data_IF_125175017964
#
_entry.id   IF_125175017964
#
_cell.length_a   1.000
_cell.length_b   1.000
_cell.length_c   1.000
_cell.angle_alpha   90.00
_cell.angle_beta   90.00
_cell.angle_gamma   90.00
#
_symmetry.space_group_name_H-M   'P 1'
#
loop_
_entity.id
_entity.type
_entity.pdbx_description
1 polymer ?
#
# COMPACT_ATOMS: atom_id res chain seq x y z
N UNK A 1 11.21 28.07 -10.94
CA UNK A 1 10.04 29.10 -10.10
C UNK A 1 8.32 29.44 -10.50
N UNK A 2 8.11 29.17 -11.90
CA UNK A 2 7.06 29.59 -12.11
C UNK A 2 5.51 27.64 -11.66
N UNK A 3 6.81 26.89 -11.69
CA UNK A 3 5.60 25.51 -11.25
C UNK A 3 5.33 25.54 -9.34
N UNK A 4 6.43 26.27 -8.69
CA UNK A 4 5.73 25.76 -7.23
C UNK A 4 4.40 26.79 -7.06
N UNK A 5 4.85 28.52 -7.64
CA UNK A 5 3.18 29.10 -7.49
C UNK A 5 1.95 28.87 -7.90
N UNK A 6 2.44 28.07 -9.38
CA UNK A 6 1.18 27.32 -9.96
C UNK A 6 0.16 26.63 -9.03
N UNK A 7 1.11 25.62 -8.47
CA UNK A 7 0.50 24.43 -7.41
C UNK A 7 0.13 25.25 -6.08
N UNK A 8 1.20 26.27 -5.89
CA UNK A 8 -0.04 27.03 -4.70
C UNK A 8 -1.08 27.75 -5.31
N UNK A 9 -1.15 28.44 -5.89
CA UNK A 9 -2.96 28.76 -6.72
C UNK A 9 -3.61 27.44 -6.52
N UNK A 10 -3.63 26.66 -7.23
CA UNK A 10 -4.55 25.26 -7.66
C UNK A 10 -5.18 25.11 -6.04
N UNK A 11 -3.82 24.39 -5.05
CA UNK A 11 -4.37 24.34 -3.48
C UNK A 11 -5.16 25.47 -3.17
N UNK A 12 -5.11 26.11 -3.17
CA UNK A 12 -6.12 27.70 -2.94
C UNK A 12 -7.35 27.40 -3.48
N UNK A 13 -7.39 27.10 -4.67
CA UNK A 13 -8.46 27.08 -5.32
C UNK A 13 -9.76 25.96 -4.59
N UNK A 14 -8.57 24.98 -4.61
CA UNK A 14 -9.45 23.59 -4.38
C UNK A 14 -10.34 23.67 -2.60
N UNK A 15 -8.95 24.12 -2.27
CA UNK A 15 -9.31 24.74 -0.37
C UNK A 15 -10.62 25.52 -0.37
N UNK A 16 -10.82 26.52 -1.18
CA UNK A 16 -11.98 27.33 -1.40
C UNK A 16 -13.26 26.73 -1.66
N UNK A 17 -12.62 25.70 -3.12
CA UNK A 17 -14.00 25.16 -3.21
C UNK A 17 -14.68 23.98 -2.31
N UNK A 18 -13.63 23.32 -1.29
CA UNK A 18 -13.92 22.52 -0.59
C UNK A 18 -14.37 23.20 0.42
N UNK A 19 -14.34 24.32 0.85
CA UNK A 19 -14.90 24.94 2.24
C UNK A 19 -16.47 25.47 1.63
N UNK A 20 -16.50 25.83 0.61
CA UNK A 20 -17.94 26.39 0.01
C UNK A 20 -19.05 25.30 -0.25
N UNK A 21 -18.19 23.84 -1.02
CA UNK A 21 -18.97 23.14 -1.30
C UNK A 21 -19.40 21.66 -0.30
N UNK A 22 -18.05 21.60 0.30
CA UNK A 22 -18.41 20.25 1.25
C UNK A 22 -18.69 20.81 2.74
N UNK A 23 -19.52 19.53 2.81
CA UNK A 23 -20.50 19.81 4.18
C UNK A 23 -19.82 18.67 4.91
N UNK A 24 -19.12 18.50 6.27
CA UNK A 24 -18.73 17.61 7.07
C UNK A 24 -19.89 16.92 7.31
N UNK A 25 -19.85 15.93 7.64
CA UNK A 25 -20.98 14.84 8.44
C UNK A 25 -20.71 15.27 9.84
N UNK A 26 -22.00 14.91 10.49
CA UNK A 26 -22.17 15.59 11.98
C UNK A 26 -21.57 14.24 12.55
N UNK A 27 -20.87 14.03 13.19
CA UNK A 27 -20.18 12.89 13.29
C UNK A 27 -20.12 13.53 14.78
N UNK A 28 -21.10 12.90 15.52
CA UNK A 28 -20.74 12.85 17.33
C UNK A 28 -19.35 12.12 18.01
N UNK A 29 -18.48 12.38 17.36
CA UNK A 29 -17.23 11.54 17.98
C UNK A 29 -16.87 11.71 19.63
N UNK A 30 -16.61 10.87 20.37
CA UNK A 30 -16.41 10.74 21.74
C UNK A 30 -15.27 10.35 22.33
N UNK A 31 -14.06 10.71 22.31
CA UNK A 31 -13.28 10.77 22.59
C UNK A 31 -12.48 9.13 23.08
N UNK A 32 -13.30 9.01 24.33
CA UNK A 32 -13.01 8.17 25.29
C UNK A 32 -13.40 6.67 24.17
N UNK A 33 -14.72 6.99 23.37
CA UNK A 33 -14.81 6.08 22.36
C UNK A 33 -14.35 5.38 21.49
N UNK A 34 -13.18 6.52 20.84
CA UNK A 34 -12.32 6.52 19.93
C UNK A 34 -11.06 5.52 20.47
N UNK A 35 -10.53 5.95 21.54
CA UNK A 35 -9.60 5.19 22.54
C UNK A 35 -10.02 3.65 22.54
N UNK A 36 -11.71 2.88 22.74
CA UNK A 36 -11.47 1.96 22.67
C UNK A 36 -10.85 0.62 21.79
N UNK A 37 -11.00 1.51 20.36
CA UNK A 37 -9.94 0.54 19.47
C UNK A 37 -8.55 0.20 19.38
N UNK A 38 -7.83 0.39 20.39
CA UNK A 38 -6.60 0.03 20.75
C UNK A 38 -7.25 -1.50 21.87
N UNK A 39 -8.12 -1.85 22.38
CA UNK A 39 -8.23 -2.90 22.83
C UNK A 39 -8.43 -4.35 22.06
N UNK A 40 -9.07 -3.88 20.61
CA UNK A 40 -9.21 -5.17 19.94
C UNK A 40 -7.84 -5.03 19.11
N UNK A 41 -7.69 -6.52 19.31
CA UNK A 41 -6.71 -7.38 18.66
C UNK A 41 -6.72 -6.67 16.81
N UNK A 42 -8.21 -6.78 16.60
CA UNK A 42 -8.30 -6.31 14.84
C UNK A 42 -7.77 -5.44 14.61
N UNK A 43 -7.75 -3.98 15.33
CA UNK A 43 -7.26 -2.65 14.91
C UNK A 43 -5.66 -3.21 14.64
N UNK A 44 -4.84 -3.89 15.44
CA UNK A 44 -3.60 -4.17 15.21
C UNK A 44 -3.24 -5.06 13.70
N UNK A 45 -3.76 -5.86 13.55
CA UNK A 45 -4.20 -6.61 12.17
C UNK A 45 -4.54 -5.57 11.14
N UNK A 46 -5.17 -5.28 11.11
CA UNK A 46 -5.57 -4.28 10.22
C UNK A 46 -4.63 -3.16 9.67
N UNK A 47 -3.89 -2.22 10.98
CA UNK A 47 -2.63 -1.78 11.19
C UNK A 47 -1.72 -2.53 10.63
N UNK A 48 -1.60 -3.79 10.66
CA UNK A 48 -0.39 -4.24 9.85
C UNK A 48 -0.25 -4.94 8.17
N UNK A 49 -1.56 -4.86 8.47
CA UNK A 49 -2.05 -4.86 6.48
C UNK A 49 -1.81 -3.98 5.69
N UNK A 50 -2.53 -2.78 6.69
CA UNK A 50 -2.63 -1.55 6.13
C UNK A 50 -1.18 -0.94 6.03
N UNK A 51 -0.58 -1.21 6.82
CA UNK A 51 1.09 -0.68 6.88
C UNK A 51 1.67 -1.44 5.28
N UNK A 52 1.43 -2.77 5.84
CA UNK A 52 2.68 -3.51 4.75
C UNK A 52 2.03 -3.37 3.04
N UNK A 53 0.68 -2.95 2.78
CA UNK A 53 0.08 -2.30 1.59
C UNK A 53 0.61 -1.60 1.61
N UNK A 54 0.66 -0.08 1.93
CA UNK A 54 0.60 1.27 2.12
C UNK A 54 2.06 1.88 1.97
N UNK A 55 2.62 1.14 3.27
CA UNK A 55 4.37 1.40 3.46
C UNK A 55 5.12 1.02 1.52
N UNK A 56 4.69 -0.50 0.98
CA UNK A 56 5.51 -1.09 0.09
C UNK A 56 4.75 0.03 -1.37
N UNK A 57 3.41 0.22 -1.45
CA UNK A 57 2.97 1.52 -2.51
C UNK A 57 3.75 2.53 -2.40
N UNK A 58 3.72 3.29 -1.24
CA UNK A 58 3.91 4.46 -1.28
C UNK A 58 5.41 4.74 -1.29
N UNK A 59 6.26 4.08 -0.13
CA UNK A 59 7.24 3.61 -0.22
C UNK A 59 8.35 3.13 -1.67
N UNK A 60 7.66 2.33 -2.55
CA UNK A 60 8.30 1.59 -3.82
C UNK A 60 7.78 3.10 -4.89
N UNK A 61 6.74 3.95 -4.51
CA UNK A 61 6.32 4.73 -5.60
C UNK A 61 7.26 5.73 -4.96
N UNK A 62 8.04 6.34 -4.15
CA UNK A 62 8.90 7.32 -4.27
C UNK A 62 10.09 6.93 -4.47
N UNK A 63 10.99 5.72 -4.38
CA UNK A 63 12.23 5.19 -4.17
C UNK A 63 12.37 4.38 -5.61
N UNK A 64 11.37 4.35 -6.33
CA UNK A 64 11.08 3.55 -7.80
C UNK A 64 12.79 4.24 -8.64
N UNK A 65 12.49 5.60 -9.18
CA UNK A 65 13.81 6.25 -9.56
C UNK A 65 14.85 5.65 -9.48
N UNK A 66 15.10 6.07 -7.96
CA UNK A 66 16.03 6.00 -7.18
C UNK A 66 16.74 4.36 -7.54
N UNK A 67 16.16 3.53 -7.48
CA UNK A 67 16.10 2.04 -6.90
C UNK A 67 16.62 1.08 -8.14
N UNK A 68 15.62 1.54 -9.71
CA UNK A 68 15.62 1.50 -11.16
C UNK A 68 17.46 2.09 -11.46
N UNK A 69 17.56 3.20 -11.27
CA UNK A 69 19.03 3.80 -11.49
C UNK A 69 20.14 2.77 -10.94
N UNK A 70 19.97 3.09 -9.88
CA UNK A 70 21.32 2.11 -9.54
C UNK A 70 21.24 0.28 -9.77
N UNK A 71 19.94 0.00 -9.57
CA UNK A 71 19.41 -1.62 -10.12
C UNK A 71 19.94 -1.55 -11.86
N UNK A 72 19.83 -0.67 -12.76
CA UNK A 72 20.19 -0.62 -14.17
C UNK A 72 21.72 -0.16 -14.48
N UNK A 73 22.41 0.13 -13.52
CA UNK A 73 23.50 1.03 -13.41
C UNK A 73 24.79 0.13 -14.32
N UNK A 74 25.35 0.60 -14.85
CA UNK A 74 26.33 0.33 -15.89
C UNK A 74 25.97 -0.95 -17.15
N UNK A 75 24.26 -0.84 -17.57
CA UNK A 75 23.93 -1.87 -18.42
C UNK A 75 23.16 -0.30 -19.51
N UNK A 76 24.18 -0.41 -21.18
CA UNK A 76 24.07 0.29 -21.69
C UNK A 76 22.48 -0.49 -23.04
N UNK A 77 21.87 0.64 -23.06
CA UNK A 77 20.34 1.17 -23.10
C UNK A 77 19.23 0.60 -22.33
N UNK A 78 19.50 0.55 -21.14
CA UNK A 78 18.54 0.07 -19.87
C UNK A 78 17.34 1.02 -19.82
N UNK A 79 16.08 0.91 -20.00
CA UNK A 79 15.33 1.86 -19.62
C UNK A 79 15.17 3.15 -18.64
N UNK A 80 14.75 4.15 -18.84
CA UNK A 80 14.92 4.97 -17.58
C UNK A 80 13.53 4.63 -16.53
N UNK A 81 14.51 3.98 -15.77
CA UNK A 81 13.27 3.82 -14.36
C UNK A 81 12.64 5.37 -13.77
N UNK A 82 13.69 6.78 -13.76
CA UNK A 82 13.18 7.70 -13.60
C UNK A 82 11.81 8.29 -14.64
N UNK A 83 12.04 8.03 -15.53
CA UNK A 83 11.02 8.30 -16.67
C UNK A 83 9.53 7.49 -15.97
N UNK A 84 9.68 6.61 -15.61
CA UNK A 84 8.67 5.37 -15.72
C UNK A 84 8.37 5.18 -14.63
N UNK A 85 9.28 5.72 -13.55
CA UNK A 85 8.46 5.97 -12.00
C UNK A 85 7.02 6.32 -11.94
N UNK A 86 6.14 7.13 -12.59
CA UNK A 86 5.12 7.59 -12.55
C UNK A 86 4.18 6.04 -12.57
N UNK A 87 4.53 5.47 -13.74
CA UNK A 87 3.75 4.41 -14.04
C UNK A 87 3.37 3.68 -12.66
N UNK A 88 3.96 3.55 -11.61
CA UNK A 88 4.10 2.21 -10.77
C UNK A 88 2.98 2.99 -9.66
N UNK A 89 2.58 3.72 -9.60
CA UNK A 89 1.59 4.59 -8.48
C UNK A 89 0.23 4.82 -9.21
N UNK A 90 0.55 4.91 -10.28
CA UNK A 90 -1.19 5.13 -11.45
C UNK A 90 -1.04 3.71 -11.42
N UNK A 91 -0.73 2.52 -12.19
CA UNK A 91 -0.82 0.76 -11.85
C UNK A 91 -1.46 0.61 -10.52
N UNK A 92 -1.00 1.42 -9.55
CA UNK A 92 -1.60 0.52 -7.57
C UNK A 92 -2.90 1.72 -7.30
N UNK A 93 -2.91 2.59 -8.15
CA UNK A 93 -4.51 3.63 -7.79
C UNK A 93 -4.85 3.07 -8.78
N UNK A 94 -5.28 3.21 -9.74
CA UNK A 94 -5.84 2.35 -10.75
C UNK A 94 -6.76 0.62 -10.12
N UNK A 95 -6.04 -0.04 -9.88
CA UNK A 95 -6.03 -1.49 -9.28
C UNK A 95 -7.01 -1.24 -8.25
N UNK A 96 -6.71 -0.24 -6.89
CA UNK A 96 -7.27 -0.18 -5.85
C UNK A 96 -8.90 0.01 -6.46
N UNK A 97 -9.22 0.97 -7.11
CA UNK A 97 -10.62 1.16 -7.63
C UNK A 97 -11.35 -0.08 -8.09
N UNK A 98 -10.40 -0.50 -9.31
CA UNK A 98 -11.23 -1.90 -9.33
C UNK A 98 -11.41 -2.76 -8.43
N UNK A 99 -10.22 -3.25 -7.73
CA UNK A 99 -10.12 -4.53 -6.54
C UNK A 99 -11.70 -3.81 -5.40
N UNK A 100 -11.71 -2.44 -4.96
CA UNK A 100 -12.39 -2.35 -3.87
C UNK A 100 -14.37 -3.19 -4.83
N UNK A 101 -14.70 -3.28 -5.92
CA UNK A 101 -15.61 -3.53 -6.21
C UNK A 101 -15.43 -5.15 -6.03
N UNK A 102 -14.39 -5.98 -6.34
CA UNK A 102 -13.97 -7.53 -6.37
C UNK A 102 -14.10 -7.98 -4.95
N UNK A 103 -13.61 -7.09 -3.82
CA UNK A 103 -13.67 -6.81 -2.58
C UNK A 103 -14.95 -7.51 -2.21
N UNK A 104 -16.03 -6.22 -2.73
CA UNK A 104 -17.59 -6.80 -2.02
C UNK A 104 -17.80 -7.61 -2.70
N UNK A 105 -17.93 -8.34 -3.33
CA UNK A 105 -18.18 -9.62 -4.10
C UNK A 105 -17.87 -11.03 -3.66
N UNK A 106 -16.31 -10.49 -3.46
CA UNK A 106 -15.62 -12.01 -2.74
C UNK A 106 -15.19 -12.58 -1.57
N UNK A 107 -15.56 -11.08 -0.55
CA UNK A 107 -15.03 -11.03 0.61
C UNK A 107 -13.81 -10.32 0.56
N UNK A 108 -13.45 -9.27 1.45
CA UNK A 108 -12.13 -8.72 1.68
C UNK A 108 -11.11 -9.86 1.79
N UNK A 109 -10.95 -10.72 3.00
CA UNK A 109 -9.73 -11.33 3.86
C UNK A 109 -9.94 -12.28 2.38
N UNK A 110 -10.57 -12.94 1.74
CA UNK A 110 -10.14 -13.38 0.11
C UNK A 110 -9.36 -13.09 -0.57
N UNK A 111 -9.30 -11.65 -0.80
CA UNK A 111 -8.68 -10.50 -1.65
C UNK A 111 -7.44 -10.95 -1.16
N UNK A 112 -7.44 -10.23 0.25
CA UNK A 112 -6.13 -10.00 0.76
C UNK A 112 -5.17 -11.21 0.65
N UNK A 113 -5.78 -12.56 0.81
CA UNK A 113 -4.91 -13.83 0.81
C UNK A 113 -4.38 -13.80 -0.30
N UNK A 114 -5.13 -13.59 -1.28
CA UNK A 114 -4.60 -13.80 -3.31
C UNK A 114 -3.70 -12.33 -3.39
N UNK A 115 -3.73 -11.36 -2.69
CA UNK A 115 -3.21 -10.31 -2.68
C UNK A 115 -1.49 -10.68 -1.94
N UNK A 116 -1.23 -11.11 -0.89
CA UNK A 116 -0.30 -11.54 -0.43
C UNK A 116 0.63 -12.82 -0.75
N UNK A 117 0.14 -13.44 -1.38
CA UNK A 117 0.48 -14.44 -1.97
C UNK A 117 1.02 -13.76 -3.41
N UNK A 118 0.50 -13.21 -4.04
CA UNK A 118 0.93 -12.43 -4.89
C UNK A 118 2.23 -11.40 -4.79
N UNK A 119 1.76 -10.71 -3.69
CA UNK A 119 3.26 -10.06 -3.59
C UNK A 119 4.48 -10.24 -3.04
N UNK A 120 4.54 -11.62 -2.21
CA UNK A 120 5.14 -12.54 -1.98
C UNK A 120 6.15 -12.91 -3.04
N UNK A 121 5.55 -13.50 -3.96
CA UNK A 121 6.40 -13.59 -5.21
C UNK A 121 7.03 -12.57 -6.18
N UNK A 122 6.35 -11.59 -6.31
CA UNK A 122 6.40 -10.46 -6.54
C UNK A 122 8.21 -9.91 -6.25
N UNK A 123 8.00 -9.65 -4.69
CA UNK A 123 8.92 -9.10 -3.73
C UNK A 123 9.97 -10.12 -3.45
N UNK A 124 10.05 -11.28 -3.88
CA UNK A 124 11.25 -12.67 -3.87
C UNK A 124 11.66 -12.08 -5.42
N UNK A 125 10.81 -12.37 -6.55
CA UNK A 125 11.36 -12.27 -7.52
C UNK A 125 12.12 -10.79 -7.58
N UNK A 126 11.93 -9.56 -7.22
CA UNK A 126 12.71 -8.93 -6.88
C UNK A 126 14.24 -8.82 -5.81
N UNK A 127 13.88 -9.65 -5.31
CA UNK A 127 15.01 -9.51 -4.27
C UNK A 127 16.22 -10.84 -4.71
N UNK A 128 15.64 -11.67 -5.53
CA UNK A 128 16.63 -12.99 -5.86
C UNK A 128 17.39 -12.16 -7.32
N UNK A 129 16.16 -11.69 -8.08
CA UNK A 129 16.75 -11.06 -9.49
C UNK A 129 17.86 -9.94 -9.76
N UNK A 130 18.31 -9.93 -10.10
CA UNK A 130 19.36 -8.79 -10.82
C UNK A 130 19.65 -8.79 -12.38
N UNK A 131 19.18 -7.69 -12.71
CA UNK A 131 19.04 -7.36 -14.70
C UNK A 131 21.04 -7.40 -14.40
N UNK A 132 20.60 -8.28 -15.35
CA UNK A 132 22.20 -7.80 -16.49
C UNK A 132 22.17 -7.37 -17.77
N UNK A 133 20.79 -7.34 -18.32
CA UNK A 133 20.89 -7.23 -19.68
C UNK A 133 19.44 -5.73 -19.70
N UNK A 134 19.30 -5.56 -21.03
CA UNK A 134 18.41 -4.58 -21.46
C UNK A 134 16.37 -5.35 -21.36
N UNK A 135 16.59 -6.27 -21.57
CA UNK A 135 15.52 -7.48 -21.57
C UNK A 135 15.49 -7.41 -19.99
N UNK A 136 16.37 -7.91 -18.92
CA UNK A 136 16.25 -7.89 -17.81
C UNK A 136 15.67 -6.69 -17.23
N UNK A 137 16.50 -5.65 -17.04
CA UNK A 137 16.09 -4.25 -17.05
C UNK A 137 13.86 -4.23 -17.15
N UNK A 138 13.84 -4.57 -18.47
CA UNK A 138 12.28 -4.81 -18.63
C UNK A 138 11.45 -5.82 -17.35
N UNK A 139 11.94 -7.11 -17.53
CA UNK A 139 10.79 -8.21 -17.04
C UNK A 139 11.11 -7.28 -15.11
N UNK A 140 12.36 -6.91 -14.74
CA UNK A 140 12.73 -6.12 -13.48
C UNK A 140 11.41 -5.31 -12.88
N UNK A 141 11.26 -3.86 -14.29
CA UNK A 141 10.15 -2.95 -14.26
C UNK A 141 8.61 -3.72 -13.78
N UNK A 142 8.75 -4.89 -15.27
CA UNK A 142 7.14 -5.72 -14.84
C UNK A 142 6.98 -5.92 -13.15
N UNK A 143 7.87 -6.79 -13.14
CA UNK A 143 7.69 -7.73 -11.96
C UNK A 143 7.66 -6.32 -11.06
N UNK A 144 8.19 -5.06 -10.52
CA UNK A 144 7.65 -4.04 -10.21
C UNK A 144 6.47 -3.64 -10.28
N UNK A 145 5.89 -3.26 -11.25
CA UNK A 145 4.72 -3.47 -11.67
C UNK A 145 3.51 -3.54 -10.85
N UNK A 146 4.00 -5.19 -11.45
CA UNK A 146 3.05 -6.11 -10.50
C UNK A 146 3.22 -6.08 -8.83
N UNK A 147 3.82 -5.72 -8.14
CA UNK A 147 4.10 -5.47 -6.90
C UNK A 147 3.05 -3.88 -6.52
N UNK A 148 2.94 -3.06 -7.49
CA UNK A 148 2.63 -1.80 -7.74
C UNK A 148 0.52 -2.29 -7.43
N UNK A 149 0.72 -3.25 -8.75
CA UNK A 149 -0.87 -3.94 -8.37
C UNK A 149 -1.58 -4.18 -7.65
N UNK A 150 -0.61 -5.04 -7.00
CA UNK A 150 -1.14 -5.91 -5.86
C UNK A 150 -0.83 -5.61 -4.91
N UNK A 151 -0.13 -4.34 -4.36
CA UNK A 151 -0.61 -3.73 -2.76
C UNK A 151 -2.26 -2.67 -3.15
N UNK A 152 -2.12 -1.97 -4.51
CA UNK A 152 -3.14 -1.11 -4.72
C UNK A 152 -4.25 -2.19 -4.37
N UNK A 153 -4.49 -3.32 -4.72
CA UNK A 153 -5.62 -4.37 -4.54
C UNK A 153 -5.79 -4.89 -3.03
N UNK A 154 -4.52 -4.62 -2.33
CA UNK A 154 -4.73 -5.07 -0.71
C UNK A 154 -4.76 -4.44 0.03
N UNK A 155 -4.70 -2.40 -0.60
CA UNK A 155 -5.37 -1.09 0.07
C UNK A 155 -6.53 -1.41 0.24
N UNK A 156 -7.43 -1.87 -0.91
CA UNK A 156 -8.83 -1.64 -1.11
C UNK A 156 -9.36 -2.46 0.02
N UNK A 157 -9.31 -4.05 -0.43
CA UNK A 157 -9.31 -5.07 0.34
C UNK A 157 -9.29 -4.85 1.66
N UNK A 158 -8.38 -4.55 2.20
CA UNK A 158 -7.97 -4.21 3.86
C UNK A 158 -8.70 -2.91 4.14
N UNK A 159 -9.26 -2.05 3.61
CA UNK A 159 -10.57 -1.37 4.01
C UNK A 159 -11.95 -1.67 4.02
N UNK A 160 -12.06 -2.46 2.84
CA UNK A 160 -13.03 -3.42 3.68
C UNK A 160 -13.26 -4.33 4.48
N UNK A 161 -12.54 -4.85 4.89
CA UNK A 161 -12.23 -5.94 6.28
C UNK A 161 -12.36 -4.84 7.43
N UNK A 162 -11.98 -4.00 6.95
CA UNK A 162 -12.22 -2.55 8.06
C UNK A 162 -13.43 -1.67 8.63
N UNK A 163 -14.19 -2.05 7.21
CA UNK A 163 -15.47 -1.71 7.62
C UNK A 163 -16.66 -2.74 7.79
N UNK A 164 -15.87 -4.47 7.39
CA UNK A 164 -17.33 -4.94 8.12
C UNK A 164 -16.74 -5.77 9.53
N UNK A 165 -15.53 -5.70 10.03
CA UNK A 165 -14.81 -5.79 11.23
C UNK A 165 -15.07 -4.78 12.32
N UNK A 166 -14.96 -3.58 11.89
CA UNK A 166 -15.95 -2.80 13.18
C UNK A 166 -17.09 -2.06 12.70
N UNK A 167 -17.84 -1.86 14.13
CA UNK A 167 -18.99 -0.47 14.49
C UNK A 167 -18.65 0.38 13.35
N UNK A 168 -19.84 1.10 12.76
CA UNK A 168 -19.89 2.13 11.60
C UNK A 168 -19.06 3.44 12.87
N UNK A 169 -19.58 3.42 13.87
CA UNK A 169 -18.95 4.74 15.37
C UNK A 169 -17.50 4.43 14.89
N UNK A 170 -16.79 2.98 15.71
CA UNK A 170 -15.31 2.80 15.46
C UNK A 170 -14.77 2.85 13.87
N UNK A 171 -15.36 2.30 12.59
CA UNK A 171 -14.39 2.86 11.77
C UNK A 171 -13.91 3.59 11.05
N UNK A 172 -14.20 5.00 11.69
CA UNK A 172 -13.85 6.13 11.20
C UNK A 172 -12.40 6.40 11.97
N UNK A 173 -12.32 5.79 13.11
CA UNK A 173 -11.37 6.26 13.92
C UNK A 173 -10.41 4.69 13.60
N UNK A 174 -10.88 3.61 13.24
CA UNK A 174 -9.64 2.26 13.25
C UNK A 174 -9.36 3.23 11.65
N UNK A 175 -10.06 3.40 10.49
CA UNK A 175 -9.44 3.77 9.09
C UNK A 175 -8.12 4.95 9.22
N UNK A 176 -8.56 6.21 10.54
CA UNK A 176 -7.44 7.11 10.73
C UNK A 176 -6.68 6.80 11.29
N UNK A 177 -6.26 6.06 12.41
CA UNK A 177 -5.45 4.97 12.86
C UNK A 177 -4.41 4.59 11.75
N UNK A 178 -5.16 3.99 10.85
CA UNK A 178 -4.56 2.54 10.27
C UNK A 178 -3.56 3.80 9.00
N UNK A 179 -4.38 4.13 8.48
CA UNK A 179 -3.74 5.32 7.65
C UNK A 179 -2.72 6.53 8.03
N UNK A 180 -2.77 7.09 9.16
CA UNK A 180 -1.80 7.80 9.93
C UNK A 180 -0.67 6.87 10.19
N UNK A 181 -0.91 5.38 11.11
CA UNK A 181 0.98 4.52 10.88
C UNK A 181 0.94 3.98 9.46
N UNK A 182 0.08 3.75 8.63
CA UNK A 182 0.27 3.22 7.21
C UNK A 182 1.45 4.62 6.74
N UNK A 183 1.10 6.53 6.83
CA UNK A 183 1.85 7.47 6.74
C UNK A 183 3.71 7.09 6.65
N UNK A 184 3.74 6.42 7.58
CA UNK A 184 5.14 6.35 8.21
C UNK A 184 6.05 5.44 6.75
N UNK A 185 4.93 4.48 6.50
CA UNK A 185 5.46 4.12 5.27
C UNK A 185 6.69 4.15 4.07
N UNK A 186 6.57 5.15 3.44
CA UNK A 186 7.37 5.96 2.60
C UNK A 186 8.86 6.21 3.41
N UNK A 187 8.65 6.73 4.96
CA UNK A 187 10.46 6.77 5.53
C UNK A 187 10.62 5.85 5.66
N UNK A 188 10.05 4.48 6.34
CA UNK A 188 10.74 3.04 6.80
C UNK A 188 11.16 2.22 5.38
N UNK A 189 10.44 2.67 4.50
CA UNK A 189 11.16 2.24 3.14
C UNK A 189 12.03 2.73 2.69
N UNK A 190 12.36 4.15 2.42
CA UNK A 190 13.46 4.65 2.43
C UNK A 190 14.99 4.53 3.62
N UNK A 191 14.42 4.69 4.76
CA UNK A 191 15.36 4.15 5.97
C UNK A 191 16.09 2.71 4.99
N UNK A 192 15.22 1.82 5.11
CA UNK A 192 15.67 0.54 4.82
C UNK A 192 16.05 -0.05 3.21
N UNK A 193 16.02 1.23 2.67
CA UNK A 193 16.76 1.19 1.39
C UNK A 193 18.56 1.93 1.25
N UNK A 194 18.55 3.15 2.29
CA UNK A 194 19.49 3.87 2.35
C UNK A 194 20.23 3.28 3.14
N UNK A 195 20.08 2.58 4.42
CA UNK A 195 20.82 2.11 5.76
C UNK A 195 21.19 0.53 5.27
N UNK A 196 20.54 -0.63 4.49
CA UNK A 196 20.61 -1.75 4.39
C UNK A 196 20.11 -2.28 2.91
N UNK A 197 20.18 -1.31 2.00
CA UNK A 197 20.54 -1.36 0.45
C UNK A 197 19.13 -2.50 0.28
N UNK A 198 18.57 -2.67 -1.26
CA UNK A 198 17.68 -3.04 -1.69
C UNK A 198 17.02 -4.01 -1.43
N UNK A 199 18.25 -5.26 -1.30
CA UNK A 199 18.42 -6.66 -0.82
C UNK A 199 17.23 -6.94 0.48
N UNK A 200 18.00 -6.14 1.57
CA UNK A 200 17.20 -6.50 2.93
C UNK A 200 15.78 -5.66 3.10
N UNK A 201 15.84 -5.01 2.03
CA UNK A 201 14.54 -4.05 2.44
C UNK A 201 13.04 -4.87 1.21
N UNK A 202 13.34 -5.72 0.73
CA UNK A 202 12.64 -6.40 -0.05
C UNK A 202 12.80 -7.67 0.44
N UNK A 203 13.66 -8.40 1.15
CA UNK A 203 13.28 -9.73 2.10
C UNK A 203 12.18 -9.32 3.53
N UNK A 204 13.01 -7.93 3.53
CA UNK A 204 11.88 -7.05 5.18
C UNK A 204 10.24 -7.17 4.79
N UNK A 205 9.94 -6.66 3.54
CA UNK A 205 9.13 -6.64 3.12
C UNK A 205 7.97 -7.94 2.77
N UNK A 206 8.97 -8.87 1.96
CA UNK A 206 8.62 -9.98 1.65
C UNK A 206 8.55 -10.95 3.42
N UNK A 207 8.82 -10.72 4.01
CA UNK A 207 8.53 -11.60 5.75
C UNK A 207 7.29 -10.11 6.45
N UNK A 208 7.28 -9.39 6.04
CA UNK A 208 5.42 -8.66 6.45
C UNK A 208 4.46 -9.03 5.59
N UNK A 209 4.29 -9.69 4.44
CA UNK A 209 3.58 -9.62 3.35
C UNK A 209 3.32 -11.73 3.90
N UNK A 210 4.30 -12.24 4.46
CA UNK A 210 4.13 -13.41 5.17
C UNK A 210 3.04 -13.24 6.75
N UNK A 211 3.69 -12.87 7.06
CA UNK A 211 3.42 -12.72 8.49
C UNK A 211 1.31 -12.01 7.97
N UNK A 212 1.26 -10.79 6.69
CA UNK A 212 0.08 -10.78 6.82
C UNK A 212 -0.93 -11.61 6.28
N UNK A 213 -0.32 -12.88 5.80
CA UNK A 213 -0.75 -13.85 5.05
C UNK A 213 -1.00 -15.07 6.52
N UNK A 214 -0.29 -15.48 6.59
CA UNK A 214 -0.27 -16.23 8.07
C UNK A 214 -1.76 -15.50 8.81
N UNK A 215 -1.70 -14.41 9.16
CA UNK A 215 -2.90 -13.60 9.80
C UNK A 215 -3.97 -13.76 9.09
N UNK A 216 -4.12 -13.49 7.70
CA UNK A 216 -5.41 -13.03 7.52
C UNK A 216 -6.06 -14.77 7.04
N UNK A 217 -5.35 -15.50 6.32
CA UNK A 217 -5.74 -17.28 6.74
C UNK A 217 -6.17 -17.85 7.90
N UNK A 218 -5.78 -17.26 8.89
CA UNK A 218 -6.05 -17.94 10.29
C UNK A 218 -7.57 -16.95 10.62
N UNK A 219 -7.32 -16.07 10.26
CA UNK A 219 -8.50 -15.38 11.46
C UNK A 219 -9.46 -14.89 10.11
N UNK A 220 -9.35 -14.88 8.73
CA UNK A 220 -10.09 -13.89 8.22
C UNK A 220 -10.83 -15.00 6.99
N UNK A 221 -9.83 -16.00 6.52
CA UNK A 221 -10.12 -16.05 4.91
C UNK A 221 -10.50 -17.95 5.09
N UNK A 222 -9.72 -18.95 5.93
CA UNK A 222 -10.50 -20.71 6.13
C UNK A 222 -11.98 -20.33 6.48
N UNK A 223 -12.23 -21.81 5.92
CA UNK A 223 -13.83 -22.33 6.00
C UNK A 223 -14.48 -21.53 7.98
N UNK A 224 -13.62 -22.00 8.92
CA UNK A 224 -13.64 -21.93 10.31
C UNK A 224 -12.54 -20.75 10.52
N UNK A 225 -12.45 -19.89 10.02
CA UNK A 225 -12.21 -18.52 10.24
C UNK A 225 -13.19 -18.06 11.71
N UNK A 226 -12.11 -17.27 12.77
CA UNK A 226 -13.45 -16.95 13.28
C UNK A 226 -13.73 -15.27 13.25
N UNK A 227 -13.45 -15.12 12.54
CA UNK A 227 -14.26 -13.89 12.10
C UNK A 227 -14.04 -13.45 10.44
N UNK A 228 -15.15 -14.42 9.68
CA UNK A 228 -15.02 -14.13 8.32
C UNK A 228 -15.57 -12.85 7.83
N UNK A 229 -14.77 -12.27 6.93
CA UNK A 229 -15.12 -11.25 6.36
C UNK A 229 -14.20 -11.23 4.63
#
# INVERSE_FOLDING_TARGET
>A
RSSAASDVYKRQIITILSWLFLRSVPVSGNIKQEWTIFGNKHTWFMTLFYYGTFATFAGLGAQLGLLGNHTFAGIEGAPSAVALAWLGPVIGALSRVGAGQVSDKIRGGRVTTIMAVCNIIGLLALWLYKPTTVSGCWIWLIVMFWVFFWTGVGNASTTEQMAVLFPPLQGGAVVGWTSAVGAYGPFTIGMLLAECGAGVMFAISTVIFIAILAINVYYYDRKNAPDLC
#
